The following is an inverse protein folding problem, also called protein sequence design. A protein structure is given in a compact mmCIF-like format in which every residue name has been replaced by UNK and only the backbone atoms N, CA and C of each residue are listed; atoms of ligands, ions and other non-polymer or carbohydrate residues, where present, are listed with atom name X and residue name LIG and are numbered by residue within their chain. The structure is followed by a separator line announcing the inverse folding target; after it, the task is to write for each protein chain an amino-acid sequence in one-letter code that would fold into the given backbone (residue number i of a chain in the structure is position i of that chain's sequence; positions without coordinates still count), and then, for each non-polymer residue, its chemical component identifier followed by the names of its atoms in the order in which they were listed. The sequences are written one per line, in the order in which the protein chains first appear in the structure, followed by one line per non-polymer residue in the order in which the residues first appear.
data_IF_725029258759
#
_entry.id   IF_725029258759
#
_cell.length_a   1.000
_cell.length_b   1.000
_cell.length_c   1.000
_cell.angle_alpha   90.00
_cell.angle_beta   90.00
_cell.angle_gamma   90.00
#
_symmetry.space_group_name_H-M   'P 1'
#
loop_
_entity.id
_entity.type
_entity.pdbx_description
1 polymer ?
#
# COMPACT_ATOMS: atom_id res chain seq x y z
N UNK A 1 -2.12 -8.24 16.03
CA UNK A 1 -1.82 -7.19 14.81
C UNK A 1 -2.35 -7.99 13.61
N UNK A 2 -3.01 -6.53 12.69
CA UNK A 2 -4.04 -6.66 11.75
C UNK A 2 -3.10 -6.41 10.64
N UNK A 3 -2.82 -7.59 9.91
CA UNK A 3 -1.86 -7.22 8.22
C UNK A 3 -2.33 -6.27 7.60
N UNK A 4 -3.63 -6.87 6.98
CA UNK A 4 -3.90 -5.50 6.38
C UNK A 4 -4.18 -4.43 6.28
N UNK A 5 -4.31 -4.01 7.36
CA UNK A 5 -4.09 -2.91 8.28
C UNK A 5 -3.04 -2.16 7.96
N UNK A 6 -1.88 -2.51 8.45
CA UNK A 6 -0.59 -2.43 8.35
C UNK A 6 -0.12 -2.19 7.46
N UNK A 7 -0.66 -2.98 6.05
CA UNK A 7 0.01 -2.74 4.91
C UNK A 7 -0.83 -1.76 4.06
N UNK A 8 -2.20 -1.71 4.45
CA UNK A 8 -2.85 -0.66 3.89
C UNK A 8 -2.36 0.87 4.70
N UNK A 9 -1.57 0.92 5.82
CA UNK A 9 -1.19 2.23 6.48
C UNK A 9 0.10 2.58 5.60
N UNK A 10 1.02 1.64 5.07
CA UNK A 10 2.35 1.76 4.92
C UNK A 10 2.21 2.19 3.21
N UNK A 11 1.11 1.28 2.53
CA UNK A 11 0.78 2.22 0.94
C UNK A 11 0.57 3.44 1.00
N UNK A 12 -0.54 3.96 2.38
CA UNK A 12 -0.86 5.22 2.00
C UNK A 12 0.37 5.85 2.53
N UNK A 13 0.40 6.06 3.26
CA UNK A 13 1.88 6.55 4.00
C UNK A 13 2.96 6.64 2.48
N UNK A 14 3.63 6.05 1.89
CA UNK A 14 4.56 5.74 0.90
C UNK A 14 3.76 6.56 -0.68
N UNK A 15 2.83 6.23 -0.69
CA UNK A 15 1.93 6.96 -1.72
C UNK A 15 2.13 8.37 -1.46
N UNK A 16 1.57 8.87 -0.28
CA UNK A 16 1.85 10.10 0.43
C UNK A 16 2.94 11.11 0.11
N UNK A 17 3.73 9.95 0.77
CA UNK A 17 5.23 10.80 0.62
C UNK A 17 5.64 11.29 -1.12
N UNK A 18 5.34 10.39 -1.66
CA UNK A 18 5.85 10.32 -3.48
C UNK A 18 4.71 11.18 -3.72
N UNK A 19 4.11 11.79 -3.07
CA UNK A 19 3.02 13.18 -4.02
C UNK A 19 1.78 12.57 -4.70
N UNK A 20 1.88 11.56 -4.47
CA UNK A 20 0.15 10.65 -5.32
C UNK A 20 -0.61 10.21 -4.64
N UNK A 21 -1.77 10.86 -5.89
CA UNK A 21 -3.29 10.76 -5.08
C UNK A 21 -3.16 9.22 -5.65
N UNK A 22 -4.53 8.57 -4.56
CA UNK A 22 -5.11 7.62 -4.83
C UNK A 22 -5.05 6.82 -6.37
N UNK A 23 -5.72 8.05 -6.92
CA UNK A 23 -6.28 8.14 -8.47
C UNK A 23 -4.98 7.95 -9.49
N UNK A 24 -3.74 8.80 -8.93
CA UNK A 24 -2.69 8.78 -9.51
C UNK A 24 -1.96 7.53 -9.70
N UNK A 25 -2.06 6.84 -8.22
CA UNK A 25 -1.33 5.62 -7.92
C UNK A 25 -2.18 4.34 -9.05
N UNK A 26 -3.58 4.37 -9.09
CA UNK A 26 -4.68 3.36 -9.45
C UNK A 26 -3.76 3.41 -10.92
N UNK A 27 -3.39 4.49 -11.54
CA UNK A 27 -2.77 4.57 -13.13
C UNK A 27 -1.57 3.95 -13.02
N UNK A 28 -1.19 4.23 -12.70
CA UNK A 28 0.45 3.54 -12.77
C UNK A 28 0.44 2.49 -12.30
N UNK A 29 -0.21 1.85 -11.18
CA UNK A 29 -0.03 0.61 -10.42
C UNK A 29 -0.79 -0.82 -11.55
N UNK A 30 -2.19 0.13 -12.12
CA UNK A 30 -2.94 -0.93 -12.98
C UNK A 30 -4.17 -1.17 -11.91
N UNK A 31 -3.98 -1.62 -10.91
CA UNK A 31 -5.03 -1.25 -10.23
C UNK A 31 -5.93 -0.55 -10.36
N UNK A 32 -7.30 -0.85 -9.62
CA UNK A 32 -8.65 -0.01 -9.64
C UNK A 32 -8.32 1.18 -8.31
N UNK A 33 -9.29 2.14 -8.69
CA UNK A 33 -8.94 3.01 -7.34
C UNK A 33 -9.74 2.42 -6.57
N UNK A 34 -10.90 2.05 -6.80
CA UNK A 34 -11.96 1.42 -5.91
C UNK A 34 -10.82 0.34 -4.93
N UNK A 35 -9.91 -0.34 -5.63
CA UNK A 35 -9.27 -1.14 -4.92
C UNK A 35 -7.97 -0.66 -3.82
N UNK A 36 -7.58 0.40 -4.75
CA UNK A 36 -6.12 0.72 -3.83
C UNK A 36 -7.10 2.00 -2.49
N UNK A 37 -8.06 2.35 -2.60
CA UNK A 37 -8.46 2.87 -1.33
C UNK A 37 -9.40 1.67 -0.38
N UNK A 38 -9.73 0.45 -0.65
CA UNK A 38 -10.19 -0.39 0.17
C UNK A 38 -8.76 -1.08 0.36
N UNK A 39 -8.12 -1.25 -0.29
CA UNK A 39 -6.59 -1.71 0.28
C UNK A 39 -6.29 -0.39 1.65
N UNK A 40 -6.32 0.79 1.31
CA UNK A 40 -5.40 1.65 2.60
C UNK A 40 -5.90 1.64 3.83
N UNK A 41 -7.63 1.26 3.30
CA UNK A 41 -8.40 0.55 4.54
C UNK A 41 -8.19 0.36 5.34
N UNK A 42 -7.39 -1.27 5.08
CA UNK A 42 -7.23 -2.76 5.36
C UNK A 42 -8.37 -3.14 5.18
N UNK A 43 -9.47 -3.43 3.92
CA UNK A 43 -10.20 -4.14 3.63
C UNK A 43 -10.12 -5.22 2.64
N UNK A 44 -8.81 -5.13 2.17
CA UNK A 44 -8.51 -6.36 1.42
C UNK A 44 -7.16 -6.88 1.79
N UNK A 45 -7.26 -7.88 0.96
CA UNK A 45 -5.96 -8.94 1.37
C UNK A 45 -5.44 -9.11 0.24
N UNK A 46 -4.13 -8.79 0.34
CA UNK A 46 -3.34 -8.53 -1.20
C UNK A 46 -2.73 -9.53 -1.12
N UNK A 47 -2.07 -10.86 -1.86
CA UNK A 47 -1.01 -11.73 -2.32
C UNK A 47 0.17 -10.97 -2.29
N UNK A 48 0.75 -11.84 -2.03
CA UNK A 48 2.47 -11.66 -1.88
C UNK A 48 2.75 -10.69 -3.37
N UNK A 49 2.51 -11.59 -4.44
CA UNK A 49 2.62 -10.74 -5.57
C UNK A 49 2.11 -9.92 -6.04
N UNK A 50 0.67 -9.41 -5.46
CA UNK A 50 -0.06 -8.02 -5.47
C UNK A 50 0.64 -7.04 -4.50
N UNK A 51 1.58 -7.19 -3.71
CA UNK A 51 2.41 -6.70 -2.52
C UNK A 51 4.08 -5.75 -3.98
N UNK A 52 4.05 -7.19 -4.02
CA UNK A 52 5.31 -7.32 -5.00
C UNK A 52 5.21 -5.78 -5.98
N UNK A 53 3.70 -5.70 -7.24
CA UNK A 53 3.44 -5.13 -7.87
C UNK A 53 3.06 -3.80 -7.23
N UNK A 54 2.43 -3.76 -5.91
CA UNK A 54 1.79 -2.51 -5.15
C UNK A 54 3.45 -1.73 -5.43
N UNK A 55 4.57 -2.20 -4.68
CA UNK A 55 5.78 -1.60 -4.15
C UNK A 55 6.74 -1.11 -5.26
N UNK A 56 6.45 -2.08 -6.59
CA UNK A 56 7.28 -1.79 -7.88
C UNK A 56 6.64 -0.25 -8.38
N UNK A 57 5.36 -0.53 -8.33
CA UNK A 57 4.46 1.42 -8.43
C UNK A 57 4.93 2.42 -7.92
N UNK A 58 5.10 1.80 -6.38
CA UNK A 58 5.94 3.17 -5.35
C UNK A 58 7.41 3.87 -5.69
N UNK A 59 7.86 2.69 -6.29
CA UNK A 59 9.25 2.85 -6.17
C UNK A 59 10.20 1.94 -5.05
N UNK A 60 9.40 1.46 -4.32
CA UNK A 60 9.99 0.68 -3.55
C UNK A 60 10.09 -0.77 -3.25
N UNK A 61 10.81 -1.47 -1.88
CA UNK A 61 10.76 -2.52 -1.91
C UNK A 61 9.53 -3.15 -1.09
N UNK A 62 9.10 -4.86 -1.53
CA UNK A 62 8.29 -5.03 -1.09
C UNK A 62 8.28 -5.16 0.23
N UNK A 63 8.91 -5.21 1.12
CA UNK A 63 9.36 -5.32 2.17
C UNK A 63 9.08 -4.47 3.31
N UNK A 64 8.87 -2.84 2.07
CA UNK A 64 8.45 -1.86 3.19
C UNK A 64 6.72 -1.45 3.45
N UNK A 65 6.40 -2.57 2.24
CA UNK A 65 5.13 -2.72 2.75
C UNK A 65 4.55 -3.36 3.74
N UNK A 66 5.43 -4.87 4.01
CA UNK A 66 5.20 -5.59 5.31
C UNK A 66 5.73 -5.02 6.82
N UNK A 67 6.76 -4.47 6.53
CA UNK A 67 6.90 -4.23 7.90
C UNK A 67 5.93 -2.97 8.96
N UNK A 68 6.64 -3.55 10.25
CA UNK A 68 5.79 -2.64 11.26
C UNK A 68 6.26 -0.84 11.04
N UNK A 69 5.34 0.03 11.36
CA UNK A 69 5.19 0.77 11.08
C UNK A 69 5.12 1.65 12.71
N UNK A 70 5.35 2.93 12.75
CA UNK A 70 5.77 3.83 14.09
C UNK A 70 4.68 3.82 14.89
N UNK A 71 3.18 3.58 14.34
CA UNK A 71 1.91 3.28 14.99
C UNK A 71 2.05 1.94 15.50
N UNK A 72 2.32 0.73 15.10
CA UNK A 72 2.94 -0.45 15.34
C UNK A 72 3.68 -0.61 16.60
N UNK A 73 5.01 -0.18 15.91
CA UNK A 73 5.77 0.18 16.94
C UNK A 73 5.75 0.60 18.32
N UNK A 74 4.75 1.32 18.62
CA UNK A 74 4.60 1.68 19.70
C UNK A 74 4.14 1.40 20.52
#
# INVERSE_FOLDING_TARGET
MDMRRLVGRNVRRIRERRGLTQERFAEISGFSQQYISGLEQGRRNPTIVTIYELAAALGVGHMDLVQPDEEQGA
#
